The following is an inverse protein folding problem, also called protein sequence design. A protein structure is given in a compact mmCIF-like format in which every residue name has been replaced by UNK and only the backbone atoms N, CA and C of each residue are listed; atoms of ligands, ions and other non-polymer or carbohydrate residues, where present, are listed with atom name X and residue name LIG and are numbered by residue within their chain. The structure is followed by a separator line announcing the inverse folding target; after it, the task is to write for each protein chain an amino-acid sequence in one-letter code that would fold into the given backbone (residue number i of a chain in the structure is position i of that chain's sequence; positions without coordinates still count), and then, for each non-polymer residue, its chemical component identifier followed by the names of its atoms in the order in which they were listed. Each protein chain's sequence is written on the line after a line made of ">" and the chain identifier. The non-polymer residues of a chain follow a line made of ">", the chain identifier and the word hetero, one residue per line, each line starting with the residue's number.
data_IF_984119833612
#
_entry.id   IF_984119833612
#
_cell.length_a   1.000
_cell.length_b   1.000
_cell.length_c   1.000
_cell.angle_alpha   90.00
_cell.angle_beta   90.00
_cell.angle_gamma   90.00
#
_symmetry.space_group_name_H-M   'P 1'
#
loop_
_entity.id
_entity.type
_entity.pdbx_description
1 polymer ?
#
# COMPACT_ATOMS: atom_id res chain seq x y z
N UNK A 1 15.88 -10.80 -11.76
CA UNK A 1 15.75 -10.37 -10.56
C UNK A 1 15.57 -8.67 -10.27
N UNK A 2 16.32 -8.11 -11.02
CA UNK A 2 16.47 -6.72 -11.14
C UNK A 2 14.92 -5.85 -11.69
N UNK A 3 14.36 -6.38 -12.78
CA UNK A 3 13.39 -5.15 -13.40
C UNK A 3 11.83 -5.42 -12.13
N UNK A 4 12.28 -6.04 -10.86
CA UNK A 4 10.84 -6.18 -10.10
C UNK A 4 11.29 -4.82 -9.40
N UNK A 5 12.51 -4.83 -8.86
CA UNK A 5 12.68 -3.78 -7.73
C UNK A 5 12.97 -2.20 -8.59
N UNK A 6 13.01 -2.09 -9.57
CA UNK A 6 13.18 -0.98 -10.36
C UNK A 6 11.47 -0.07 -11.00
N UNK A 7 10.61 -1.36 -10.79
CA UNK A 7 9.64 -0.98 -10.84
C UNK A 7 8.73 -0.46 -9.73
N UNK A 8 9.08 -1.15 -8.69
CA UNK A 8 8.48 -1.39 -7.47
C UNK A 8 8.97 0.19 -6.67
N UNK A 9 10.19 1.22 -7.16
CA UNK A 9 10.75 1.89 -7.06
C UNK A 9 10.32 3.02 -7.50
N UNK A 10 10.24 3.30 -8.59
CA UNK A 10 9.09 4.12 -10.15
C UNK A 10 7.93 4.43 -9.24
N UNK A 11 7.04 3.40 -9.15
CA UNK A 11 5.91 3.22 -8.53
C UNK A 11 6.20 4.11 -7.01
N UNK A 12 6.66 3.64 -6.15
CA UNK A 12 6.76 4.39 -4.76
C UNK A 12 6.90 5.88 -4.91
N UNK A 13 8.33 6.20 -6.11
CA UNK A 13 8.42 8.06 -6.20
C UNK A 13 7.54 8.47 -6.44
N UNK A 14 6.62 7.99 -7.34
CA UNK A 14 5.48 8.37 -8.24
C UNK A 14 4.64 9.11 -7.09
N UNK A 15 3.91 8.05 -6.02
CA UNK A 15 2.59 8.48 -5.42
C UNK A 15 3.54 9.75 -4.27
N UNK A 16 4.58 9.01 -4.31
CA UNK A 16 5.31 9.97 -2.76
C UNK A 16 5.39 11.85 -3.54
N UNK A 17 5.84 12.16 -4.86
CA UNK A 17 5.48 13.22 -5.76
C UNK A 17 4.50 13.69 -5.76
N UNK A 18 3.18 12.67 -5.71
CA UNK A 18 1.89 13.12 -5.60
C UNK A 18 1.21 13.70 -4.06
N UNK A 19 1.63 13.08 -3.02
CA UNK A 19 1.15 13.90 -1.73
C UNK A 19 1.13 12.72 -0.88
N UNK A 20 1.49 11.51 -1.06
CA UNK A 20 1.59 10.54 -0.11
C UNK A 20 2.48 10.74 1.03
N UNK A 21 2.49 10.69 2.06
CA UNK A 21 3.63 10.87 2.93
C UNK A 21 3.97 9.67 3.13
N UNK A 22 3.88 8.04 3.16
CA UNK A 22 4.24 6.97 2.71
C UNK A 22 4.00 6.23 2.10
N UNK A 23 4.47 5.09 1.89
CA UNK A 23 4.07 4.37 0.65
C UNK A 23 4.68 3.11 0.86
N UNK A 24 3.56 1.85 1.02
CA UNK A 24 3.94 0.26 1.20
C UNK A 24 3.58 -0.31 -0.36
N UNK A 25 4.45 -1.34 -0.40
CA UNK A 25 3.89 -2.85 -0.82
C UNK A 25 4.63 -3.72 -0.92
N UNK A 26 3.48 -4.47 -0.44
CA UNK A 26 3.53 -5.47 -0.55
C UNK A 26 3.14 -6.93 -1.04
N UNK A 27 3.24 -8.02 -0.77
CA UNK A 27 2.16 -9.29 -1.69
C UNK A 27 0.91 -9.60 -1.00
N UNK A 28 0.07 -10.19 -1.35
CA UNK A 28 -1.00 -10.40 -0.51
C UNK A 28 -1.05 -11.51 0.54
N UNK A 29 -0.13 -12.63 0.48
CA UNK A 29 -0.16 -13.38 1.17
C UNK A 29 0.41 -12.75 3.10
N UNK A 30 0.96 -11.36 2.76
CA UNK A 30 1.20 -10.59 4.17
C UNK A 30 -0.45 -10.58 4.99
N UNK A 31 -1.71 -10.70 4.20
CA UNK A 31 -2.58 -10.14 4.56
C UNK A 31 -3.39 -11.52 5.27
N UNK A 32 -2.59 -12.94 5.35
CA UNK A 32 -3.06 -13.96 5.04
C UNK A 32 -3.74 -14.60 7.12
N UNK A 33 -3.24 -13.94 7.65
CA UNK A 33 -3.53 -14.19 9.07
C UNK A 33 -4.52 -12.89 9.69
N UNK A 34 -5.21 -11.80 8.63
CA UNK A 34 -5.75 -10.88 9.00
C UNK A 34 -7.23 -11.55 9.05
N UNK A 35 -8.21 -10.97 9.16
CA UNK A 35 -10.18 -11.62 9.00
C UNK A 35 -10.06 -11.89 7.77
N UNK A 36 -10.56 -12.42 7.01
CA UNK A 36 -10.95 -13.15 5.92
C UNK A 36 -11.96 -11.87 4.70
N UNK A 37 -13.06 -11.57 5.56
CA UNK A 37 -13.58 -9.92 4.49
C UNK A 37 -12.62 -9.08 4.48
N UNK A 38 -11.22 -8.81 5.09
CA UNK A 38 -10.42 -7.85 5.21
C UNK A 38 -9.44 -8.70 4.10
N UNK A 39 -9.31 -9.41 3.82
CA UNK A 39 -8.33 -9.90 2.85
C UNK A 39 -8.58 -9.50 1.34
N UNK A 40 -7.62 -8.83 0.58
CA UNK A 40 -7.45 -8.28 -0.32
C UNK A 40 -8.16 -9.25 -1.54
N UNK A 41 -7.95 -10.39 -1.34
CA UNK A 41 -8.51 -11.30 -2.48
C UNK A 41 -9.55 -11.36 -2.35
N UNK A 42 -10.81 -11.22 -1.05
CA UNK A 42 -12.05 -11.48 -0.93
C UNK A 42 -12.96 -10.31 -1.73
N UNK A 43 -12.02 -8.99 -2.08
CA UNK A 43 -13.09 -8.54 -2.97
C UNK A 43 -12.28 -8.36 -4.43
N UNK A 44 -11.37 -8.82 -4.67
CA UNK A 44 -10.53 -9.16 -5.92
C UNK A 44 -9.74 -10.39 -6.05
N UNK A 45 -10.15 -11.33 -6.62
CA UNK A 45 -9.70 -12.26 -6.35
C UNK A 45 -8.43 -13.09 -6.70
N UNK A 46 -7.82 -11.94 -7.91
CA UNK A 46 -7.02 -11.99 -8.73
C UNK A 46 -6.09 -10.82 -7.90
N UNK A 47 -5.86 -10.45 -6.91
CA UNK A 47 -5.10 -9.73 -6.33
C UNK A 47 -3.45 -10.40 -5.99
N UNK A 48 -2.49 -10.11 -6.70
CA UNK A 48 -1.06 -10.40 -6.19
C UNK A 48 -0.33 -9.68 -5.12
N UNK A 49 -0.46 -8.33 -5.42
CA UNK A 49 0.27 -7.47 -4.76
C UNK A 49 -0.66 -6.09 -3.95
N UNK A 50 -0.58 -5.54 -2.85
CA UNK A 50 -1.65 -4.64 -2.58
C UNK A 50 -0.24 -3.05 -2.54
N UNK A 51 -0.76 -2.17 -2.87
CA UNK A 51 -0.51 -0.28 -2.72
C UNK A 51 -1.31 0.08 -1.39
N UNK A 52 -0.73 0.27 0.18
CA UNK A 52 -0.73 1.25 0.51
C UNK A 52 -0.08 2.37 0.84
N UNK A 53 -1.00 3.58 0.54
CA UNK A 53 -0.70 4.63 1.11
C UNK A 53 -1.01 5.41 2.55
N UNK A 54 -0.18 6.22 2.69
CA UNK A 54 -0.48 7.06 4.39
C UNK A 54 -0.73 8.70 3.99
N UNK A 55 -1.48 9.09 4.38
CA UNK A 55 -1.50 10.36 4.68
C UNK A 55 -1.70 11.23 5.95
N UNK A 56 -0.87 12.11 6.70
CA UNK A 56 -1.00 12.35 7.42
C UNK A 56 -1.85 13.44 7.61
N UNK A 57 -2.64 13.46 8.11
CA UNK A 57 -3.61 14.19 9.04
C UNK A 57 -2.94 15.26 9.82
N UNK A 58 -2.72 16.60 9.66
CA UNK A 58 -2.29 18.16 10.62
C UNK A 58 -2.64 17.63 12.07
N UNK A 59 -1.52 17.59 13.01
CA UNK A 59 -2.39 17.06 14.43
C UNK A 59 -2.83 18.51 14.93
N UNK A 60 -2.82 19.41 14.24
CA UNK A 60 -3.73 20.79 14.95
C UNK A 60 -5.09 20.27 14.25
N UNK A 61 -5.50 19.80 13.42
CA UNK A 61 -7.17 19.38 13.24
C UNK A 61 -7.58 18.36 13.61
N UNK A 62 -6.78 17.43 14.46
CA UNK A 62 -7.30 16.19 14.90
C UNK A 62 -7.50 16.46 16.44
N UNK A 63 -8.96 16.51 16.96
CA UNK A 63 -8.80 16.66 18.24
C UNK A 63 -8.98 15.03 18.61
N UNK A 64 -7.35 15.15 19.36
CA UNK A 64 -7.17 13.65 19.63
C UNK A 64 -6.81 13.49 20.95
#
# INVERSE_FOLDING_TARGET
>A
MEGNVESTNEIKNYLLERGADVVGIAPVNRFDDGPEETHPRHYMPDATYVISLGMKIMDGVCDV
#
